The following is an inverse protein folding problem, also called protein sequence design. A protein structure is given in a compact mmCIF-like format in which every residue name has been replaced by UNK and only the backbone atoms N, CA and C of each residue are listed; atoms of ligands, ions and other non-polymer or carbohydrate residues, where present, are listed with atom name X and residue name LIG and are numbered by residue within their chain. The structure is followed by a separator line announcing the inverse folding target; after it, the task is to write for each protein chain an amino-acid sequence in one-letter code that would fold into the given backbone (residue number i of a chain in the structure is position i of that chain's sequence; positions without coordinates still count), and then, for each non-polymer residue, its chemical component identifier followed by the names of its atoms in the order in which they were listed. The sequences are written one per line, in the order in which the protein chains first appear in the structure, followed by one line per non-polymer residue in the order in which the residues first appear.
data_IF_366080153232
#
_entry.id   IF_366080153232
#
_cell.length_a   1.000
_cell.length_b   1.000
_cell.length_c   1.000
_cell.angle_alpha   90.00
_cell.angle_beta   90.00
_cell.angle_gamma   90.00
#
_symmetry.space_group_name_H-M   'P 1'
#
loop_
_entity.id
_entity.type
_entity.pdbx_description
1 polymer ?
#
# COMPACT_ATOMS: atom_id res chain seq x y z
N UNK A 1 27.50 13.42 -6.82
CA UNK A 1 26.69 12.97 -7.66
C UNK A 1 25.77 12.49 -7.55
N UNK A 2 24.30 13.09 -7.44
CA UNK A 2 22.94 12.91 -6.95
C UNK A 2 22.47 11.52 -8.18
N UNK A 3 22.14 10.57 -7.01
CA UNK A 3 21.97 9.48 -8.07
C UNK A 3 20.37 9.68 -8.65
N UNK A 4 19.91 10.02 -9.96
CA UNK A 4 18.38 10.51 -10.14
C UNK A 4 17.50 8.83 -9.55
N UNK A 5 16.82 8.98 -9.26
CA UNK A 5 16.06 8.18 -8.34
C UNK A 5 15.47 7.81 -9.86
N UNK A 6 15.34 6.35 -10.30
CA UNK A 6 14.52 5.85 -11.48
C UNK A 6 12.95 5.67 -10.76
N UNK A 7 12.26 6.99 -11.66
CA UNK A 7 10.69 6.46 -11.56
C UNK A 7 10.39 5.73 -12.62
N UNK A 8 9.30 4.41 -11.52
CA UNK A 8 8.95 3.29 -12.37
C UNK A 8 7.36 3.34 -12.51
N UNK A 9 6.62 3.35 -13.46
CA UNK A 9 4.83 3.52 -13.40
C UNK A 9 4.35 1.62 -13.72
N UNK A 10 3.83 1.90 -12.67
CA UNK A 10 2.77 0.65 -12.50
C UNK A 10 1.55 0.94 -12.60
N UNK A 11 1.00 -0.02 -13.93
CA UNK A 11 -0.45 0.17 -14.54
C UNK A 11 -1.34 -0.38 -13.80
N UNK A 12 -0.74 -1.59 -13.15
CA UNK A 12 -1.79 -2.08 -11.86
C UNK A 12 -2.63 -0.99 -11.22
N UNK A 13 -1.88 0.07 -10.39
CA UNK A 13 -2.09 0.69 -9.45
C UNK A 13 -2.88 2.01 -9.89
N UNK A 14 -2.69 2.25 -11.33
CA UNK A 14 -3.55 3.37 -12.02
C UNK A 14 -5.13 2.93 -12.68
N UNK A 15 -4.61 1.39 -13.31
CA UNK A 15 -5.88 0.48 -13.63
C UNK A 15 -6.92 0.79 -12.34
N UNK A 16 -6.45 0.20 -10.76
CA UNK A 16 -7.21 0.10 -9.84
C UNK A 16 -7.44 1.29 -9.31
N UNK A 17 -6.95 2.53 -9.52
CA UNK A 17 -7.32 3.81 -9.72
C UNK A 17 -8.71 4.02 -10.27
N UNK A 18 -8.54 4.09 -10.87
CA UNK A 18 -9.60 4.53 -12.52
C UNK A 18 -10.85 3.76 -12.34
N UNK A 19 -10.48 2.29 -12.05
CA UNK A 19 -11.87 1.56 -11.36
C UNK A 19 -12.23 1.76 -10.27
N UNK A 20 -11.67 2.35 -8.96
CA UNK A 20 -12.16 2.84 -8.30
C UNK A 20 -13.22 3.92 -7.74
N UNK A 21 -13.97 3.62 -6.74
CA UNK A 21 -15.34 4.99 -6.56
C UNK A 21 -14.63 6.44 -6.44
N UNK A 22 -13.21 6.27 -6.00
CA UNK A 22 -12.46 7.73 -5.98
C UNK A 22 -13.15 8.84 -7.22
N UNK A 23 -13.91 9.82 -6.52
CA UNK A 23 -14.39 10.47 -7.35
C UNK A 23 -13.39 11.18 -8.30
N UNK A 24 -13.56 11.57 -9.82
CA UNK A 24 -13.12 11.95 -10.73
C UNK A 24 -11.98 13.76 -10.28
N UNK A 25 -13.05 14.15 -9.55
CA UNK A 25 -13.22 15.50 -9.11
C UNK A 25 -11.55 15.74 -7.83
N UNK A 26 -11.67 14.39 -7.05
CA UNK A 26 -10.49 14.42 -6.43
C UNK A 26 -9.73 13.89 -6.53
N UNK A 27 -9.60 13.00 -7.87
CA UNK A 27 -8.21 12.51 -8.74
C UNK A 27 -8.23 14.12 -9.10
N UNK A 28 -8.67 14.94 -9.97
CA UNK A 28 -8.42 16.24 -10.58
C UNK A 28 -8.05 17.36 -10.14
N UNK A 29 -8.13 17.61 -8.45
CA UNK A 29 -7.88 18.16 -7.34
C UNK A 29 -6.83 18.27 -7.14
N UNK A 30 -6.02 16.65 -6.80
CA UNK A 30 -4.62 16.57 -6.44
C UNK A 30 -3.77 16.67 -7.29
N UNK A 31 -4.15 15.66 -9.02
CA UNK A 31 -3.27 15.82 -9.95
C UNK A 31 -2.97 16.97 -10.95
N UNK A 32 -3.74 17.88 -11.03
CA UNK A 32 -3.94 18.95 -12.17
C UNK A 32 -4.35 18.13 -13.37
N UNK A 33 -5.30 16.79 -13.48
CA UNK A 33 -5.64 16.66 -14.56
C UNK A 33 -7.24 17.02 -14.67
N UNK A 34 -7.77 17.16 -15.79
CA UNK A 34 -8.84 17.53 -15.77
C UNK A 34 -9.63 16.21 -15.54
N UNK A 35 -11.24 16.59 -15.32
CA UNK A 35 -12.13 15.38 -15.21
C UNK A 35 -12.16 14.85 -16.28
N UNK A 36 -12.68 14.83 -17.33
CA UNK A 36 -12.41 14.80 -19.36
C UNK A 36 -11.31 13.64 -19.13
N UNK A 37 -9.98 14.25 -18.66
CA UNK A 37 -8.62 13.50 -18.80
C UNK A 37 -9.08 12.14 -17.89
N UNK A 38 -10.13 11.79 -16.53
CA UNK A 38 -9.62 11.06 -15.98
C UNK A 38 -10.91 10.22 -16.80
N UNK A 39 -11.94 10.72 -17.10
CA UNK A 39 -13.04 9.96 -17.25
C UNK A 39 -12.86 9.29 -18.54
N UNK A 40 -11.95 9.69 -19.77
CA UNK A 40 -11.90 9.05 -21.07
C UNK A 40 -11.09 7.66 -21.20
N UNK A 41 -10.41 7.67 -19.61
CA UNK A 41 -9.87 6.19 -19.25
C UNK A 41 -10.65 5.20 -18.63
N UNK A 42 -11.83 5.94 -18.04
CA UNK A 42 -12.97 5.30 -17.04
C UNK A 42 -13.94 4.55 -18.04
N UNK A 43 -14.17 5.01 -18.88
CA UNK A 43 -14.89 4.78 -20.03
C UNK A 43 -14.32 3.65 -21.15
N UNK A 44 -13.44 3.80 -21.23
CA UNK A 44 -12.34 3.13 -22.09
C UNK A 44 -12.15 3.80 -23.55
N UNK A 45 -12.68 5.04 -23.69
CA UNK A 45 -12.66 5.72 -24.71
C UNK A 45 -10.88 6.12 -25.25
N UNK A 46 -10.41 6.08 -24.19
CA UNK A 46 -8.90 5.85 -24.99
C UNK A 46 -8.20 4.45 -23.36
N UNK A 47 -7.39 3.90 -24.22
CA UNK A 47 -6.70 2.86 -23.96
C UNK A 47 -5.43 3.03 -23.18
N UNK A 48 -5.23 2.60 -22.02
CA UNK A 48 -4.25 2.87 -20.96
C UNK A 48 -3.03 2.53 -21.25
N UNK A 49 -2.48 1.44 -22.49
CA UNK A 49 -1.21 1.66 -22.95
C UNK A 49 -0.86 3.34 -24.34
N UNK A 50 -2.28 3.99 -24.06
CA UNK A 50 -2.04 5.25 -25.15
C UNK A 50 -1.36 6.42 -24.25
N UNK A 51 -1.37 6.46 -22.44
CA UNK A 51 -1.77 7.36 -21.67
C UNK A 51 -0.09 7.97 -21.86
N UNK A 52 0.35 8.67 -21.98
CA UNK A 52 1.54 9.91 -21.64
C UNK A 52 2.52 9.30 -19.99
N UNK A 53 3.59 8.84 -20.34
CA UNK A 53 4.61 8.82 -18.40
C UNK A 53 3.70 9.89 -18.11
N UNK A 54 3.89 10.86 -18.27
CA UNK A 54 3.17 12.32 -17.29
C UNK A 54 2.02 12.19 -17.12
N UNK A 55 0.87 12.04 -17.64
CA UNK A 55 -0.42 11.64 -16.60
C UNK A 55 -0.48 10.15 -15.94
N UNK A 56 0.29 9.06 -16.26
CA UNK A 56 0.57 7.72 -15.68
C UNK A 56 1.59 7.98 -14.07
N UNK A 57 2.69 8.74 -14.36
CA UNK A 57 3.21 9.16 -13.02
C UNK A 57 2.47 10.22 -11.99
N UNK A 58 1.16 10.61 -12.63
CA UNK A 58 0.59 11.76 -11.74
C UNK A 58 -0.72 10.68 -10.57
N UNK A 59 -1.32 10.05 -11.94
CA UNK A 59 -2.08 9.18 -11.20
C UNK A 59 -1.56 7.97 -10.59
N UNK A 60 -0.51 7.74 -10.32
CA UNK A 60 0.49 6.61 -9.48
C UNK A 60 0.78 7.26 -8.36
N UNK A 61 1.27 8.76 -8.26
CA UNK A 61 1.41 9.05 -7.37
C UNK A 61 0.13 10.08 -6.24
N UNK A 62 -1.21 9.87 -7.17
CA UNK A 62 -1.79 10.11 -6.22
C UNK A 62 -2.81 8.50 -5.73
N UNK A 63 -2.36 7.35 -6.49
CA UNK A 63 -2.31 6.61 -5.82
C UNK A 63 -1.81 5.96 -4.73
N UNK A 64 -0.44 6.07 -4.81
CA UNK A 64 0.88 5.88 -3.81
C UNK A 64 0.49 6.74 -2.37
N UNK A 65 -0.24 8.03 -2.17
CA UNK A 65 -0.44 8.92 -1.33
C UNK A 65 -1.77 9.36 -0.55
N UNK A 66 -3.13 8.46 -1.89
CA UNK A 66 -4.65 8.46 -1.47
C UNK A 66 -5.21 7.01 -1.04
N UNK A 67 -4.18 5.64 -1.74
CA UNK A 67 -4.70 4.28 -1.68
C UNK A 67 -4.37 3.96 -0.35
N UNK A 68 -2.87 4.56 -0.33
CA UNK A 68 -2.24 4.10 1.35
C UNK A 68 -3.39 4.86 2.55
N UNK A 69 -4.46 5.35 1.89
CA UNK A 69 -4.87 6.36 2.67
C UNK A 69 -6.35 6.36 2.71
N UNK A 70 -7.04 5.22 2.09
CA UNK A 70 -8.25 4.55 2.56
C UNK A 70 -8.25 3.79 3.43
N UNK A 71 -8.89 3.96 4.59
CA UNK A 71 -9.86 3.44 5.70
C UNK A 71 -9.35 2.07 6.63
N UNK A 72 -8.10 2.64 7.41
CA UNK A 72 -8.41 1.69 8.69
C UNK A 72 -8.14 2.30 9.76
N UNK A 73 -9.34 2.23 10.69
CA UNK A 73 -9.32 2.89 11.72
C UNK A 73 -8.98 1.36 12.55
N UNK A 74 -7.64 0.56 12.43
CA UNK A 74 -7.76 -0.61 13.01
C UNK A 74 -6.34 -0.14 14.40
N UNK A 75 -7.17 -0.83 15.33
CA UNK A 75 -6.87 -0.49 16.57
C UNK A 75 -5.24 -1.73 16.77
N UNK A 76 -4.35 -0.66 16.33
CA UNK A 76 -2.75 -1.18 16.12
C UNK A 76 -2.10 -0.87 17.10
N UNK A 77 -2.75 -0.32 18.11
CA UNK A 77 -2.27 0.29 19.79
C UNK A 77 -1.54 -0.37 20.25
N UNK A 78 -1.09 -1.62 20.83
CA UNK A 78 -0.84 -2.68 21.06
C UNK A 78 0.88 -3.25 20.28
N UNK A 79 0.52 -3.38 18.97
CA UNK A 79 1.04 -4.00 18.17
C UNK A 79 2.20 -2.59 17.24
N UNK A 80 1.76 -1.50 17.54
CA UNK A 80 2.66 -0.52 17.22
C UNK A 80 3.58 -0.15 18.25
N UNK A 81 3.24 -0.19 19.98
CA UNK A 81 3.65 0.08 21.02
C UNK A 81 4.78 -1.16 20.55
N UNK A 82 4.63 -2.66 20.94
CA UNK A 82 5.41 -3.76 20.68
C UNK A 82 6.57 -3.51 19.72
N UNK A 83 5.75 -3.34 18.47
CA UNK A 83 7.28 -2.84 17.32
C UNK A 83 8.29 -1.75 17.52
N UNK A 84 7.83 -0.69 18.38
CA UNK A 84 8.35 0.15 18.87
C UNK A 84 9.67 -0.49 19.53
N UNK A 85 9.24 -1.30 20.97
CA UNK A 85 10.08 -1.84 21.64
C UNK A 85 10.73 -2.79 20.72
N UNK A 86 10.75 -3.31 19.88
CA UNK A 86 11.83 -4.22 19.59
C UNK A 86 12.55 -3.71 18.51
N UNK A 87 12.43 -2.83 17.34
CA UNK A 87 13.22 -1.84 16.86
C UNK A 87 14.00 -1.34 17.84
N UNK A 88 13.95 -0.50 19.08
CA UNK A 88 14.76 -0.34 20.05
C UNK A 88 15.72 -1.08 20.16
N UNK A 89 15.04 -2.51 20.19
CA UNK A 89 15.88 -3.78 20.84
C UNK A 89 17.56 -3.96 19.55
N UNK A 90 16.62 -3.88 18.46
CA UNK A 90 17.24 -5.09 17.57
C UNK A 90 17.39 -3.83 16.76
N UNK A 91 17.25 -2.99 16.01
CA UNK A 91 17.61 -1.65 14.96
C UNK A 91 16.34 -2.01 14.11
N UNK A 92 16.62 -1.83 12.76
CA UNK A 92 15.77 -2.27 11.81
C UNK A 92 15.72 -3.45 10.83
N UNK A 93 15.25 -4.68 11.55
CA UNK A 93 15.11 -5.47 10.62
C UNK A 93 14.17 -5.89 9.99
N UNK A 94 14.31 -7.24 9.26
CA UNK A 94 13.64 -7.74 8.40
C UNK A 94 12.08 -8.61 9.24
N UNK A 95 10.62 -8.51 8.66
CA UNK A 95 9.95 -8.78 9.26
C UNK A 95 8.89 -9.68 8.11
N UNK A 96 8.35 -10.91 8.53
CA UNK A 96 6.93 -11.15 7.70
C UNK A 96 5.88 -10.15 8.74
N UNK A 97 5.39 -10.00 7.36
CA UNK A 97 3.85 -8.88 8.41
C UNK A 97 2.83 -9.52 7.50
N UNK A 98 1.34 -9.77 7.95
CA UNK A 98 0.26 -10.29 7.77
C UNK A 98 -0.76 -9.20 6.89
N UNK A 99 -1.12 -9.80 5.65
CA UNK A 99 -1.71 -8.76 5.44
C UNK A 99 -3.34 -9.03 4.96
N UNK A 100 -4.59 -8.39 5.45
CA UNK A 100 -5.68 -8.70 4.72
C UNK A 100 -6.28 -7.43 4.16
N UNK A 101 -6.78 -8.23 3.19
CA UNK A 101 -7.29 -7.28 1.87
C UNK A 101 -9.12 -6.56 2.57
N UNK A 102 -9.57 -5.31 2.74
CA UNK A 102 -10.16 -5.12 3.21
C UNK A 102 -11.19 -3.91 2.26
N UNK A 103 -12.30 -4.29 1.16
CA UNK A 103 -12.54 -3.05 0.55
C UNK A 103 -11.77 -2.57 -0.40
N UNK A 104 -10.31 -3.63 -0.88
CA UNK A 104 -9.36 -3.04 -1.68
C UNK A 104 -8.04 -2.47 -0.84
N UNK A 105 -8.47 -2.05 0.62
CA UNK A 105 -7.12 -1.47 1.56
C UNK A 105 -6.36 -2.70 2.37
N UNK A 106 -4.81 -2.92 1.99
CA UNK A 106 -3.89 -3.36 2.30
C UNK A 106 -4.12 -3.14 4.13
N UNK A 107 -4.47 -3.93 4.47
CA UNK A 107 -4.57 -3.48 6.44
C UNK A 107 -3.50 -4.94 6.91
N UNK A 108 -2.59 -4.16 7.82
CA UNK A 108 -1.52 -5.04 8.63
C UNK A 108 -2.43 -6.37 10.11
N UNK A 109 -1.94 -7.00 9.87
CA UNK A 109 -2.92 -7.87 11.08
C UNK A 109 -1.94 -8.09 11.97
N UNK A 110 -0.50 -8.86 11.49
CA UNK A 110 0.54 -9.25 12.21
C UNK A 110 1.82 -8.92 12.05
N UNK A 111 2.79 -9.52 13.03
CA UNK A 111 4.21 -9.23 12.22
C UNK A 111 4.95 -10.09 13.12
N UNK A 112 6.01 -10.61 12.51
CA UNK A 112 6.49 -11.76 13.05
C UNK A 112 8.69 -11.56 12.58
N UNK A 113 9.41 -11.59 13.17
CA UNK A 113 10.83 -11.73 12.90
C UNK A 113 10.83 -12.30 11.84
N UNK A 114 11.87 -12.45 10.99
CA UNK A 114 12.58 -12.59 9.77
C UNK A 114 13.38 -13.28 10.12
N UNK A 115 13.70 -14.26 10.63
CA UNK A 115 15.61 -14.78 11.05
C UNK A 115 15.43 -16.29 9.90
N UNK A 116 16.69 -16.62 9.51
CA UNK A 116 17.41 -17.75 9.05
C UNK A 116 16.89 -18.87 9.24
N UNK A 117 16.27 -19.36 10.75
CA UNK A 117 15.79 -20.93 11.61
C UNK A 117 14.31 -20.58 11.41
N UNK A 118 13.89 -19.27 11.87
CA UNK A 118 12.09 -19.13 11.73
C UNK A 118 11.39 -18.81 10.27
N UNK A 119 11.52 -20.30 9.92
CA UNK A 119 10.42 -20.31 8.34
C UNK A 119 9.53 -20.36 8.91
N UNK A 120 7.95 -19.39 7.99
CA UNK A 120 6.63 -19.62 8.74
C UNK A 120 6.53 -21.10 8.44
N UNK A 121 5.77 -21.79 9.58
CA UNK A 121 5.17 -22.59 9.31
C UNK A 121 4.04 -23.18 8.28
N UNK A 122 4.33 -24.31 7.57
CA UNK A 122 2.66 -24.80 6.86
C UNK A 122 1.45 -24.37 7.18
N UNK A 123 1.63 -24.34 8.59
CA UNK A 123 0.17 -24.22 9.19
C UNK A 123 -0.13 -23.01 9.13
N UNK A 124 1.15 -22.20 9.82
CA UNK A 124 0.53 -20.29 9.51
C UNK A 124 0.66 -19.92 8.08
N UNK A 125 1.27 -20.11 7.28
CA UNK A 125 0.95 -20.16 5.78
C UNK A 125 -0.77 -20.67 5.34
N UNK A 126 -1.12 -21.81 5.98
CA UNK A 126 -2.06 -22.56 5.77
C UNK A 126 -3.40 -21.92 6.21
N UNK A 127 -3.96 -21.31 7.28
CA UNK A 127 -4.58 -20.74 8.41
C UNK A 127 -4.39 -19.20 7.64
N UNK A 128 -3.53 -18.50 7.53
CA UNK A 128 -3.47 -17.01 6.87
C UNK A 128 -4.30 -17.29 5.23
N UNK A 129 -3.84 -17.99 4.77
CA UNK A 129 -4.72 -18.44 3.09
C UNK A 129 -6.23 -18.79 3.45
N UNK A 130 -6.46 -19.52 4.54
CA UNK A 130 -8.06 -19.95 4.83
C UNK A 130 -8.80 -18.44 5.64
N UNK A 131 -7.79 -17.79 6.29
CA UNK A 131 -8.58 -16.50 6.06
C UNK A 131 -8.47 -15.34 5.43
N UNK A 132 -8.18 -15.52 4.52
CA UNK A 132 -8.05 -14.59 3.55
C UNK A 132 -6.77 -13.75 3.30
N UNK A 133 -5.65 -13.91 4.05
CA UNK A 133 -4.75 -13.31 4.48
C UNK A 133 -2.68 -13.38 3.46
N UNK A 134 -2.25 -12.47 3.42
CA UNK A 134 -0.76 -12.80 2.75
C UNK A 134 0.06 -12.18 3.13
N UNK A 135 1.20 -12.43 2.56
CA UNK A 135 2.36 -11.97 3.97
C UNK A 135 3.36 -11.03 2.93
N UNK A 136 3.64 -10.25 3.40
CA UNK A 136 5.12 -9.75 2.62
C UNK A 136 6.14 -9.73 3.77
N UNK A 137 6.79 -9.47 2.85
CA UNK A 137 8.42 -8.93 3.60
C UNK A 137 8.90 -7.30 3.71
N UNK A 138 8.95 -6.96 5.14
CA UNK A 138 9.31 -5.24 4.59
C UNK A 138 10.37 -5.47 5.73
N UNK A 139 11.09 -4.12 5.84
CA UNK A 139 11.73 -3.51 7.37
C UNK A 139 10.83 -2.58 8.35
N UNK A 140 10.82 -3.26 9.51
CA UNK A 140 10.28 -3.20 11.01
C UNK A 140 10.35 -1.43 11.17
N UNK A 141 11.01 -0.65 10.44
CA UNK A 141 10.90 0.59 10.53
C UNK A 141 9.44 1.53 9.22
N UNK A 142 9.69 0.81 8.10
CA UNK A 142 9.07 0.82 7.24
C UNK A 142 7.44 0.07 7.74
N UNK A 143 7.68 -0.75 8.46
CA UNK A 143 5.93 -1.27 8.85
C UNK A 143 5.51 -0.66 10.06
N UNK A 144 6.34 -0.04 10.95
CA UNK A 144 6.06 1.23 12.02
C UNK A 144 4.97 2.13 11.35
N UNK A 145 5.52 2.93 10.33
CA UNK A 145 5.20 4.13 9.33
C UNK A 145 3.75 3.59 8.73
N UNK A 146 3.95 2.40 8.43
CA UNK A 146 2.39 1.60 7.73
C UNK A 146 1.47 1.54 8.89
N UNK A 147 1.93 0.92 9.83
CA UNK A 147 1.25 0.85 11.34
C UNK A 147 0.58 2.60 11.71
N UNK A 148 1.41 2.94 11.90
CA UNK A 148 0.98 4.57 12.24
C UNK A 148 -0.15 5.28 11.68
N UNK A 149 -0.03 4.98 10.28
CA UNK A 149 -0.84 5.66 9.57
C UNK A 149 -1.97 4.55 9.35
N UNK A 150 -2.11 3.74 9.77
CA UNK A 150 -3.35 2.57 9.57
C UNK A 150 -4.05 3.07 11.38
N UNK A 151 -3.17 3.98 12.34
CA UNK A 151 -3.89 4.03 13.18
C UNK A 151 -4.40 5.51 13.65
N UNK A 152 -3.99 6.48 12.48
CA UNK A 152 -4.77 7.48 12.08
C UNK A 152 -6.19 7.89 11.97
N UNK A 153 -6.89 7.55 13.08
CA UNK A 153 -8.18 7.78 13.24
C UNK A 153 -8.74 9.13 12.85
N UNK A 154 -9.44 10.04 11.91
CA UNK A 154 -9.74 10.82 11.57
C UNK A 154 -10.60 11.65 13.01
#
# INVERSE_FOLDING_TARGET
MEEKMKKIVDLGKIEDLLNSDVSAYSISKNTNLTRAVINRYRTGETKLENMTIRVALKLQEFYDENYIKQTISYDSGEMITELKEDIASFGDFECWAWIKKIDGVKIYTNYDFKDNATQLTKDEVNTAHENGEQFEVLKAKHLLKLLEKQNEIF
#
